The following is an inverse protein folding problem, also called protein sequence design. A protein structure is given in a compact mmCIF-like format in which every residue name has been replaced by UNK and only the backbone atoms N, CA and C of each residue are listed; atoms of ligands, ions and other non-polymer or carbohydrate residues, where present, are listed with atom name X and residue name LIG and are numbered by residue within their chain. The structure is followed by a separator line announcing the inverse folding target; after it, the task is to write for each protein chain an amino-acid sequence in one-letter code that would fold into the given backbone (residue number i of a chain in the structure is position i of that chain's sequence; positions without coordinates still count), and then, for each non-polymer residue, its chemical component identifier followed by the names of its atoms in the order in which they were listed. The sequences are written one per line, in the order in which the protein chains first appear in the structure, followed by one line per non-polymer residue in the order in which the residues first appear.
data_IF_286548860357
#
_entry.id   IF_286548860357
#
_cell.length_a   1.000
_cell.length_b   1.000
_cell.length_c   1.000
_cell.angle_alpha   90.00
_cell.angle_beta   90.00
_cell.angle_gamma   90.00
#
_symmetry.space_group_name_H-M   'P 1'
#
loop_
_entity.id
_entity.type
_entity.pdbx_description
1 polymer ?
#
# COMPACT_ATOMS: atom_id res chain seq x y z
N UNK A 1 -11.95 -6.43 -5.53
CA UNK A 1 -12.86 -5.82 -5.43
C UNK A 1 -13.90 -5.86 -6.77
N UNK A 2 -12.94 -4.99 -7.83
CA UNK A 2 -13.48 -4.63 -9.00
C UNK A 2 -13.97 -6.00 -9.69
N UNK A 3 -13.57 -7.09 -9.68
CA UNK A 3 -14.18 -8.20 -10.11
C UNK A 3 -15.38 -8.44 -9.69
N UNK A 4 -15.64 -8.36 -8.88
CA UNK A 4 -17.05 -8.28 -8.05
C UNK A 4 -17.84 -7.28 -8.11
N UNK A 5 -17.84 -6.11 -8.06
CA UNK A 5 -18.42 -5.38 -8.70
C UNK A 5 -18.93 -5.07 -10.29
N UNK A 6 -18.13 -5.55 -11.15
CA UNK A 6 -18.29 -5.96 -12.35
C UNK A 6 -19.00 -6.83 -12.90
N UNK A 7 -18.85 -8.29 -12.17
CA UNK A 7 -19.79 -9.72 -12.28
C UNK A 7 -21.29 -8.65 -11.65
N UNK A 8 -21.48 -7.85 -10.60
CA UNK A 8 -22.74 -7.30 -10.34
C UNK A 8 -23.19 -6.12 -11.52
N UNK A 9 -22.93 -5.79 -12.05
CA UNK A 9 -23.24 -4.34 -13.14
C UNK A 9 -23.33 -5.79 -14.55
N UNK A 10 -23.12 -6.24 -14.50
CA UNK A 10 -22.86 -7.71 -15.80
C UNK A 10 -24.48 -8.01 -15.49
N UNK A 11 -24.52 -8.91 -14.49
CA UNK A 11 -25.51 -9.37 -13.76
C UNK A 11 -27.33 -8.22 -13.99
N UNK A 12 -26.95 -7.42 -13.77
CA UNK A 12 -28.31 -6.29 -13.46
C UNK A 12 -28.09 -5.92 -14.83
N UNK A 13 -27.37 -5.83 -16.00
CA UNK A 13 -27.85 -5.39 -17.47
C UNK A 13 -28.57 -6.28 -18.35
N UNK A 14 -28.68 -7.66 -17.95
CA UNK A 14 -29.53 -8.65 -17.94
C UNK A 14 -31.00 -9.44 -17.18
N UNK A 15 -30.54 -8.78 -15.87
CA UNK A 15 -31.96 -9.01 -14.83
C UNK A 15 -33.40 -9.08 -15.33
N UNK A 16 -34.23 -9.58 -15.13
CA UNK A 16 -35.27 -8.90 -14.87
C UNK A 16 -35.58 -8.05 -13.55
N UNK A 17 -37.01 -7.16 -13.70
CA UNK A 17 -36.99 -6.18 -13.33
C UNK A 17 -37.22 -6.53 -11.35
N UNK A 18 -38.05 -7.81 -11.57
CA UNK A 18 -38.27 -8.03 -9.83
C UNK A 18 -37.39 -8.32 -9.47
N UNK A 19 -35.40 -9.15 -10.18
CA UNK A 19 -34.70 -9.23 -9.59
C UNK A 19 -33.99 -8.13 -9.51
N UNK A 20 -33.62 -6.78 -10.67
CA UNK A 20 -33.17 -5.72 -10.47
C UNK A 20 -33.38 -4.99 -9.10
N UNK A 21 -34.92 -5.22 -9.39
CA UNK A 21 -35.35 -4.08 -7.49
C UNK A 21 -34.90 -4.67 -6.39
N UNK A 22 -35.37 -6.03 -5.88
CA UNK A 22 -34.52 -6.74 -5.11
C UNK A 22 -33.29 -6.38 -4.69
N UNK A 23 -32.30 -6.68 -5.78
CA UNK A 23 -30.85 -6.17 -5.68
C UNK A 23 -30.42 -4.74 -4.95
N UNK A 24 -31.69 -3.88 -6.06
CA UNK A 24 -31.45 -2.18 -5.43
C UNK A 24 -31.80 -2.13 -4.09
N UNK A 25 -32.38 -2.76 -3.81
CA UNK A 25 -33.42 -2.04 -2.53
C UNK A 25 -32.66 -2.82 -1.38
N UNK A 26 -32.39 -4.01 -1.82
CA UNK A 26 -30.51 -4.14 -0.10
C UNK A 26 -29.60 -3.38 -0.60
N UNK A 27 -29.31 -2.22 -1.67
CA UNK A 27 -28.40 -1.57 -0.99
C UNK A 27 -28.52 -0.27 -0.50
N UNK A 28 -30.19 0.29 -1.42
CA UNK A 28 -30.23 1.43 -1.10
C UNK A 28 -31.47 1.91 0.04
N UNK A 29 -31.98 0.40 0.52
CA UNK A 29 -33.04 0.29 1.57
C UNK A 29 -34.38 0.63 1.19
N UNK A 30 -34.82 1.43 0.35
CA UNK A 30 -35.76 2.39 -0.03
C UNK A 30 -36.44 1.83 -1.52
N UNK A 31 -37.61 1.96 -1.88
CA UNK A 31 -38.82 1.43 -2.90
C UNK A 31 -37.61 2.25 -4.32
N UNK A 32 -37.63 1.33 -4.98
CA UNK A 32 -36.70 1.94 -6.23
C UNK A 32 -37.60 2.08 -7.70
N UNK A 33 -37.78 3.01 -8.24
CA UNK A 33 -38.54 3.82 -9.08
C UNK A 33 -38.06 3.07 -10.69
N UNK A 34 -38.82 3.57 -11.48
CA UNK A 34 -38.92 2.68 -12.95
C UNK A 34 -37.47 3.13 -13.53
N UNK A 35 -36.79 4.97 -13.24
CA UNK A 35 -35.89 5.81 -13.52
C UNK A 35 -34.81 4.97 -12.72
N UNK A 36 -34.89 4.42 -11.69
CA UNK A 36 -33.47 3.74 -11.33
C UNK A 36 -33.28 2.20 -11.60
N UNK A 37 -34.20 1.47 -11.88
CA UNK A 37 -33.63 0.41 -12.61
C UNK A 37 -33.20 0.56 -14.47
N UNK A 38 -33.67 1.92 -14.89
CA UNK A 38 -33.31 2.02 -16.20
C UNK A 38 -31.60 2.57 -15.87
N UNK A 39 -31.59 3.60 -15.00
CA UNK A 39 -30.31 3.95 -14.83
C UNK A 39 -29.02 2.99 -14.31
N UNK A 40 -29.96 1.78 -13.40
CA UNK A 40 -28.86 0.72 -13.02
C UNK A 40 -28.51 -0.46 -14.06
N UNK A 41 -29.28 -1.03 -15.23
CA UNK A 41 -29.40 -1.50 -16.27
C UNK A 41 -27.61 -1.13 -17.20
N UNK A 42 -28.44 0.71 -17.63
CA UNK A 42 -27.09 1.17 -18.01
C UNK A 42 -25.75 1.34 -17.22
N UNK A 43 -25.71 0.93 -15.73
CA UNK A 43 -24.15 1.38 -15.31
C UNK A 43 -22.98 0.68 -15.72
N UNK A 44 -23.70 -0.61 -16.49
CA UNK A 44 -22.78 -1.43 -16.75
C UNK A 44 -21.53 -0.72 -18.39
N UNK A 45 -22.37 -0.07 -18.83
CA UNK A 45 -21.99 0.78 -19.79
C UNK A 45 -21.14 1.94 -19.97
N UNK A 46 -22.04 2.54 -19.20
CA UNK A 46 -21.18 3.61 -18.48
C UNK A 46 -20.02 3.67 -17.95
N UNK A 47 -19.86 2.39 -17.45
CA UNK A 47 -18.39 2.25 -16.87
C UNK A 47 -17.26 1.71 -17.54
N UNK A 48 -18.06 0.82 -18.90
CA UNK A 48 -17.05 0.40 -20.01
C UNK A 48 -16.95 2.05 -20.75
N UNK A 49 -18.05 2.97 -21.43
CA UNK A 49 -17.50 3.74 -21.85
C UNK A 49 -16.62 5.28 -20.70
N UNK A 50 -16.29 4.82 -19.85
CA UNK A 50 -15.60 5.84 -19.16
C UNK A 50 -13.94 5.36 -19.23
N UNK A 51 -13.39 6.55 -19.51
CA UNK A 51 -11.93 6.94 -19.64
C UNK A 51 -11.23 6.35 -19.18
N UNK A 52 -10.18 5.22 -18.85
CA UNK A 52 -9.48 4.52 -17.69
C UNK A 52 -10.62 3.72 -16.69
N UNK A 53 -11.32 3.60 -17.42
CA UNK A 53 -12.77 2.72 -16.67
C UNK A 53 -12.84 2.96 -15.44
N UNK A 54 -13.53 2.16 -14.95
CA UNK A 54 -13.15 1.89 -13.19
C UNK A 54 -12.47 1.99 -12.44
N UNK A 55 -12.44 3.20 -11.59
CA UNK A 55 -10.87 3.54 -10.82
C UNK A 55 -11.13 3.18 -9.38
N UNK A 56 -10.93 1.71 -9.43
CA UNK A 56 -11.16 0.94 -8.48
C UNK A 56 -9.77 0.52 -7.75
N UNK A 57 -8.97 1.05 -6.94
CA UNK A 57 -7.20 0.99 -6.80
C UNK A 57 -7.43 0.85 -4.94
N UNK A 58 -6.34 0.39 -4.24
CA UNK A 58 -5.81 0.54 -2.95
C UNK A 58 -5.43 2.11 -3.12
N UNK A 59 -5.00 2.32 -2.32
CA UNK A 59 -3.95 3.50 -1.65
C UNK A 59 -3.05 3.30 -2.21
N UNK A 60 -2.51 2.36 -2.03
CA UNK A 60 -0.94 2.10 -2.10
C UNK A 60 -0.87 1.97 -3.86
N UNK A 61 -1.95 1.57 -4.67
CA UNK A 61 -1.85 1.72 -5.89
C UNK A 61 -1.88 3.01 -6.54
N UNK A 62 -2.87 3.77 -5.78
CA UNK A 62 -3.15 5.03 -6.46
C UNK A 62 -1.72 5.78 -5.98
N UNK A 63 -1.14 5.80 -4.99
CA UNK A 63 0.14 6.70 -4.62
C UNK A 63 1.10 5.74 -5.79
N UNK A 64 1.23 4.94 -5.74
CA UNK A 64 2.24 4.33 -7.04
C UNK A 64 1.96 5.22 -8.11
N UNK A 65 0.63 4.47 -8.63
CA UNK A 65 0.32 5.40 -9.85
C UNK A 65 0.45 6.74 -10.31
N UNK A 66 0.43 7.37 -8.86
CA UNK A 66 0.67 9.42 -8.61
C UNK A 66 1.93 9.74 -8.95
N UNK A 67 2.96 8.90 -8.16
CA UNK A 67 4.68 8.20 -8.33
C UNK A 67 5.25 8.19 -9.49
N UNK A 68 4.43 7.86 -9.92
CA UNK A 68 5.16 6.99 -11.72
C UNK A 68 4.43 8.52 -12.76
N UNK A 69 3.23 9.31 -12.25
CA UNK A 69 3.24 10.45 -13.33
C UNK A 69 3.74 11.15 -13.04
N UNK A 70 4.35 12.17 -11.83
CA UNK A 70 5.37 12.79 -11.27
C UNK A 70 6.51 12.64 -10.91
N UNK A 71 7.74 12.13 -11.55
CA UNK A 71 8.33 11.23 -10.28
C UNK A 71 9.61 12.15 -10.48
N UNK A 72 9.60 13.41 -11.25
CA UNK A 72 10.98 14.47 -10.78
C UNK A 72 10.31 15.31 -9.81
N UNK A 73 8.77 15.47 -9.74
CA UNK A 73 8.82 16.65 -8.67
C UNK A 73 8.75 15.71 -7.13
N UNK A 74 8.09 14.37 -7.39
CA UNK A 74 8.56 13.54 -6.13
C UNK A 74 9.80 13.11 -5.97
N UNK A 75 11.27 13.68 -6.62
CA UNK A 75 12.33 13.56 -6.87
C UNK A 75 12.74 11.65 -6.36
N UNK A 76 11.99 10.83 -7.37
CA UNK A 76 12.54 9.48 -7.58
C UNK A 76 13.18 8.92 -9.33
N UNK A 77 13.09 8.07 -9.28
CA UNK A 77 13.54 7.57 -10.86
C UNK A 77 12.63 7.53 -11.71
N UNK A 78 12.51 8.09 -12.64
CA UNK A 78 11.50 8.01 -13.66
C UNK A 78 11.10 6.64 -14.01
N UNK A 79 11.49 5.45 -13.99
CA UNK A 79 11.62 4.10 -13.70
C UNK A 79 11.56 3.52 -12.48
N UNK A 80 11.16 3.80 -11.51
CA UNK A 80 11.14 3.22 -9.93
C UNK A 80 10.17 1.71 -10.26
N UNK A 81 10.53 1.28 -9.53
CA UNK A 81 9.86 -0.31 -8.88
C UNK A 81 9.69 -0.34 -7.77
N UNK A 82 8.02 -0.86 -7.26
CA UNK A 82 7.92 -0.92 -5.91
C UNK A 82 8.78 -2.26 -5.47
N UNK A 83 9.60 -2.07 -4.22
CA UNK A 83 10.73 -2.90 -3.96
C UNK A 83 9.16 -4.11 -3.24
N UNK A 84 9.80 -5.27 -3.10
CA UNK A 84 8.96 -6.05 -2.49
C UNK A 84 9.68 -6.83 -1.47
N UNK A 85 8.91 -7.17 -0.37
CA UNK A 85 8.90 -7.46 1.10
C UNK A 85 10.66 -7.67 1.35
N UNK A 86 10.54 -8.95 1.05
CA UNK A 86 11.77 -10.01 1.13
C UNK A 86 13.04 -9.20 0.31
N UNK A 87 13.21 -8.17 -0.31
CA UNK A 87 14.44 -7.44 -1.04
C UNK A 87 14.31 -6.35 -0.09
N UNK A 88 13.78 -5.78 0.37
CA UNK A 88 13.55 -4.96 1.53
C UNK A 88 13.94 -4.86 2.85
N UNK A 89 13.59 -6.30 3.05
CA UNK A 89 14.75 -6.74 4.59
C UNK A 89 15.88 -7.24 4.41
N UNK A 90 16.26 -7.92 2.87
CA UNK A 90 17.43 -8.13 2.89
C UNK A 90 19.00 -7.16 2.36
N UNK A 91 17.86 -5.88 1.67
CA UNK A 91 18.62 -4.79 1.57
C UNK A 91 19.27 -3.48 3.30
N UNK A 92 18.29 -4.33 3.98
CA UNK A 92 17.99 -3.23 5.11
C UNK A 92 19.28 -4.20 5.94
N UNK A 93 19.27 -5.48 6.18
CA UNK A 93 20.33 -6.45 6.89
C UNK A 93 21.66 -6.19 6.22
N UNK A 94 21.75 -5.87 4.87
CA UNK A 94 23.02 -5.06 3.95
C UNK A 94 23.38 -4.25 4.63
N UNK A 95 22.67 -2.96 4.81
CA UNK A 95 22.69 -1.53 5.04
C UNK A 95 23.39 -1.59 6.43
N UNK A 96 22.26 -2.30 7.45
CA UNK A 96 23.13 -2.78 8.64
C UNK A 96 24.24 -3.17 8.84
N UNK A 97 24.64 -4.44 7.86
CA UNK A 97 26.27 -4.80 8.29
C UNK A 97 27.03 -3.97 7.92
N UNK A 98 26.61 -3.16 6.61
CA UNK A 98 27.84 -2.50 6.57
C UNK A 98 27.93 -1.08 7.14
N UNK A 99 27.08 -0.84 7.84
CA UNK A 99 27.29 0.33 8.65
C UNK A 99 28.22 -0.39 10.07
N UNK A 100 28.04 -1.22 10.51
CA UNK A 100 28.26 -1.78 11.52
C UNK A 100 29.95 -2.13 11.33
N UNK A 101 29.93 -2.47 9.82
CA UNK A 101 31.88 -3.10 9.35
C UNK A 101 32.47 -1.76 9.00
N UNK A 102 31.76 -0.54 8.89
CA UNK A 102 32.35 0.73 8.58
C UNK A 102 32.77 1.61 10.18
N UNK A 103 32.54 0.93 11.42
CA UNK A 103 32.73 1.70 12.60
C UNK A 103 34.58 1.55 12.90
N UNK A 104 34.66 0.32 12.36
CA UNK A 104 36.70 0.38 13.03
C UNK A 104 36.83 1.12 12.62
N UNK A 105 36.74 1.86 11.09
CA UNK A 105 37.18 3.22 10.55
C UNK A 105 36.84 4.72 11.28
N UNK A 106 36.19 4.89 11.92
CA UNK A 106 35.40 5.58 12.23
C UNK A 106 35.29 6.36 13.97
N UNK A 107 36.84 5.74 14.70
CA UNK A 107 36.77 5.63 16.03
C UNK A 107 36.52 7.32 16.81
N UNK A 108 36.12 6.83 17.93
CA UNK A 108 35.55 8.03 18.51
C UNK A 108 33.93 9.07 18.27
N UNK A 109 33.84 8.49 17.31
CA UNK A 109 32.65 9.27 16.97
C UNK A 109 31.33 8.87 17.83
N UNK A 110 30.26 9.37 18.05
CA UNK A 110 29.31 9.27 19.06
C UNK A 110 28.54 7.98 18.58
N UNK A 111 28.28 7.76 16.91
CA UNK A 111 28.03 6.17 16.95
C UNK A 111 28.87 5.00 17.26
N UNK A 112 29.98 5.35 17.07
CA UNK A 112 30.94 4.09 18.16
C UNK A 112 30.17 4.09 19.20
N UNK A 113 30.30 5.42 20.02
CA UNK A 113 30.54 5.12 21.84
C UNK A 113 29.20 4.91 21.73
N UNK A 114 28.26 5.21 21.32
CA UNK A 114 26.03 4.45 21.50
C UNK A 114 26.24 2.88 20.99
N UNK A 115 26.81 2.57 19.98
CA UNK A 115 26.93 1.02 19.94
C UNK A 115 27.60 0.14 20.77
N UNK A 116 28.74 0.63 20.98
CA UNK A 116 29.44 0.17 22.33
C UNK A 116 28.59 -0.38 23.26
N UNK A 117 27.63 1.33 23.64
CA UNK A 117 27.16 1.17 24.83
C UNK A 117 25.78 0.12 24.57
N UNK A 118 25.11 -0.09 23.50
CA UNK A 118 24.50 -1.08 23.12
C UNK A 118 24.52 -2.39 23.52
N UNK A 119 26.33 -2.69 22.61
CA UNK A 119 26.66 -3.89 22.65
C UNK A 119 27.05 -4.49 24.20
N UNK A 120 27.24 -3.64 25.12
CA UNK A 120 27.87 -3.51 26.32
C UNK A 120 26.73 -4.60 27.10
N UNK A 121 25.84 -3.85 27.09
CA UNK A 121 24.13 -4.15 27.41
C UNK A 121 23.23 -5.40 26.95
N UNK A 122 24.16 -5.93 25.77
CA UNK A 122 23.14 -7.32 25.33
C UNK A 122 23.89 -8.34 24.99
N UNK A 123 22.88 -9.56 25.82
CA UNK A 123 23.58 -10.81 25.55
C UNK A 123 23.62 -11.39 23.87
N UNK A 124 23.68 -12.41 23.45
CA UNK A 124 24.26 -13.26 22.48
C UNK A 124 23.21 -13.55 21.18
N UNK A 125 21.93 -13.23 21.46
CA UNK A 125 20.69 -13.45 20.96
C UNK A 125 20.49 -11.78 20.51
N UNK A 126 20.35 -10.92 21.31
CA UNK A 126 19.41 -9.78 21.55
C UNK A 126 20.24 -8.61 20.66
N UNK A 127 21.28 -8.02 20.28
CA UNK A 127 22.31 -7.17 19.40
C UNK A 127 21.51 -6.99 17.92
N UNK A 128 21.46 -8.01 17.09
CA UNK A 128 20.61 -7.59 16.05
C UNK A 128 19.29 -7.42 15.93
N UNK A 129 18.65 -8.48 16.59
CA UNK A 129 17.44 -8.08 16.91
C UNK A 129 16.44 -6.92 17.90
N UNK A 130 17.46 -6.54 18.38
CA UNK A 130 17.79 -4.83 19.40
C UNK A 130 17.41 -4.19 17.97
N UNK A 131 18.29 -4.43 17.10
CA UNK A 131 18.72 -3.11 16.04
C UNK A 131 17.41 -3.01 15.01
N UNK A 132 17.23 -4.50 14.91
CA UNK A 132 15.38 -4.92 13.86
C UNK A 132 14.92 -4.02 14.52
N UNK A 133 14.55 -4.12 15.67
CA UNK A 133 13.13 -3.48 16.41
C UNK A 133 13.28 -1.85 16.71
N UNK A 134 14.40 -1.44 16.88
CA UNK A 134 14.46 0.06 16.76
C UNK A 134 14.34 0.29 15.28
N UNK A 135 14.84 -0.50 14.42
CA UNK A 135 14.42 0.32 13.06
C UNK A 135 13.26 0.04 12.41
N UNK A 136 12.35 -0.65 13.02
CA UNK A 136 11.00 -1.16 13.11
C UNK A 136 10.28 0.21 13.79
N UNK A 137 10.58 0.43 15.06
CA UNK A 137 10.27 1.61 16.03
C UNK A 137 10.21 2.85 15.48
N UNK A 138 10.90 3.46 14.51
CA UNK A 138 12.10 4.01 14.79
C UNK A 138 10.85 5.83 14.58
N UNK A 139 9.94 5.43 14.12
CA UNK A 139 8.80 6.22 14.22
C UNK A 139 8.37 6.76 15.56
N UNK A 140 8.49 5.95 16.34
CA UNK A 140 7.98 6.31 17.87
C UNK A 140 9.25 6.73 18.07
N UNK A 141 10.55 6.88 18.22
CA UNK A 141 11.74 6.85 18.64
C UNK A 141 11.89 8.18 18.12
N UNK A 142 11.49 8.75 17.27
CA UNK A 142 11.87 10.27 16.50
C UNK A 142 10.94 11.42 17.05
N UNK A 143 9.99 10.94 18.20
CA UNK A 143 8.59 11.52 19.14
C UNK A 143 9.18 11.81 20.38
N UNK A 144 10.41 11.54 21.10
CA UNK A 144 10.58 11.21 22.10
C UNK A 144 12.44 12.63 21.92
#
# INVERSE_FOLDING_TARGET
MANRLNQRLVAWATATDAQLTQDLKKLTGGNISATQLTEARCLLVRVLDAPGGMRIQTIHAFCESLLGRFPLEANVPPHFSVMDDRAAVDLLEAARDALLNSIPNNEGSDLERALRVIALNTREVGFRDLIAQLISDRTRLSRV
#
